data_IF_728329989761
#
_entry.id   IF_728329989761
#
_cell.length_a   1.000
_cell.length_b   1.000
_cell.length_c   1.000
_cell.angle_alpha   90.00
_cell.angle_beta   90.00
_cell.angle_gamma   90.00
#
_symmetry.space_group_name_H-M   'P 1'
#
loop_
_entity.id
_entity.type
_entity.pdbx_description
1 polymer ?
#
# COMPACT_ATOMS: atom_id res chain seq x y z
N UNK A 1 10.25 10.32 -8.61
CA UNK A 1 10.99 8.96 -9.25
C UNK A 1 9.92 8.29 -10.00
N UNK A 2 9.65 8.41 -11.19
CA UNK A 2 8.46 7.25 -11.68
C UNK A 2 8.71 5.57 -11.60
N UNK A 3 8.53 4.74 -11.30
CA UNK A 3 8.95 3.68 -11.11
C UNK A 3 9.71 3.41 -10.07
N UNK A 4 10.23 3.72 -9.41
CA UNK A 4 10.89 3.77 -8.02
C UNK A 4 9.97 2.55 -7.28
N UNK A 5 10.59 1.42 -6.58
CA UNK A 5 9.65 0.49 -5.38
C UNK A 5 10.50 0.28 -4.91
N UNK A 6 10.25 0.31 -3.48
CA UNK A 6 10.75 -0.14 -1.99
C UNK A 6 9.70 -0.27 -1.04
N UNK A 7 10.65 -1.31 0.12
CA UNK A 7 9.32 -1.55 1.35
C UNK A 7 8.39 -2.32 1.19
N UNK A 8 8.37 -3.34 0.23
CA UNK A 8 6.81 -3.89 0.85
C UNK A 8 5.64 -3.02 -0.27
N UNK A 9 6.43 -2.04 -1.09
CA UNK A 9 5.57 -1.00 -1.89
C UNK A 9 4.35 -1.26 -2.12
N UNK A 10 3.31 -0.29 -2.32
CA UNK A 10 1.67 -0.47 -2.57
C UNK A 10 1.57 0.06 -3.89
N UNK A 11 1.81 -0.38 -4.95
CA UNK A 11 0.87 -0.37 -6.79
C UNK A 11 0.21 0.46 -6.89
N UNK A 12 -0.89 0.23 -5.44
CA UNK A 12 -2.23 1.03 -5.51
C UNK A 12 -2.29 2.03 -4.74
N UNK A 13 -1.20 1.78 -4.10
CA UNK A 13 -1.08 3.95 -3.84
C UNK A 13 -0.23 4.89 -4.79
N UNK A 14 -0.77 6.36 -4.29
CA UNK A 14 0.14 7.28 -4.63
C UNK A 14 0.84 7.83 -3.28
N UNK A 15 2.05 7.37 -3.21
CA UNK A 15 3.07 8.24 -1.96
C UNK A 15 3.69 9.53 -2.41
N UNK A 16 4.02 10.01 -1.52
CA UNK A 16 3.97 11.57 -1.14
C UNK A 16 4.84 11.85 -0.15
N UNK A 17 6.20 12.21 -0.07
CA UNK A 17 6.64 12.44 0.98
C UNK A 17 7.35 14.05 0.87
N UNK A 18 7.12 14.96 1.86
CA UNK A 18 7.26 15.86 2.00
C UNK A 18 7.89 16.08 3.65
N UNK A 19 9.48 16.63 2.99
CA UNK A 19 10.52 16.79 4.01
C UNK A 19 9.96 18.16 4.97
N UNK A 20 10.24 17.71 6.27
CA UNK A 20 9.75 18.64 7.40
C UNK A 20 10.61 18.21 8.38
N UNK A 21 10.58 19.69 9.57
CA UNK A 21 11.63 19.36 10.51
C UNK A 21 11.05 20.11 11.63
N UNK A 22 11.67 19.52 13.06
CA UNK A 22 11.44 19.84 14.50
C UNK A 22 12.04 20.97 14.09
N UNK A 23 11.47 22.18 14.85
CA UNK A 23 11.72 23.45 14.84
C UNK A 23 11.19 24.57 13.74
N UNK A 24 10.49 23.49 12.72
CA UNK A 24 9.65 24.21 11.53
C UNK A 24 7.94 24.45 11.71
N UNK A 25 7.66 25.25 11.23
CA UNK A 25 6.11 25.45 11.03
C UNK A 25 5.78 25.65 9.22
N UNK A 26 4.91 24.59 9.29
CA UNK A 26 4.11 24.54 7.75
C UNK A 26 2.53 24.26 7.59
N UNK A 27 2.48 24.69 6.71
CA UNK A 27 0.91 24.64 6.13
C UNK A 27 0.89 23.74 4.72
N UNK A 28 0.13 22.81 4.66
CA UNK A 28 -0.14 21.95 3.71
C UNK A 28 -1.97 22.18 3.71
N UNK A 29 -2.37 22.74 2.10
CA UNK A 29 -3.50 22.60 2.01
C UNK A 29 -3.78 21.64 0.71
N UNK A 30 -4.61 21.30 1.06
CA UNK A 30 -4.97 20.11 -0.01
C UNK A 30 -6.77 20.02 -0.72
N UNK A 31 -6.55 19.46 -1.52
CA UNK A 31 -8.31 19.56 -2.65
C UNK A 31 -8.18 18.18 -2.70
N UNK A 32 -9.51 17.38 -1.47
CA UNK A 32 -9.88 16.54 -1.93
C UNK A 32 -10.86 16.50 -3.40
N UNK A 33 -10.62 15.21 -3.82
CA UNK A 33 -11.42 15.51 -5.62
C UNK A 33 -12.15 14.64 -5.59
N UNK A 34 -13.34 14.94 -6.77
CA UNK A 34 -14.77 14.69 -6.76
C UNK A 34 -14.76 12.90 -6.30
N UNK A 35 -13.64 12.11 -7.53
CA UNK A 35 -13.41 11.15 -7.12
C UNK A 35 -12.27 10.30 -6.24
N UNK A 36 -12.41 10.87 -5.22
CA UNK A 36 -10.97 10.44 -4.22
C UNK A 36 -10.14 9.24 -4.16
N UNK A 37 -9.20 8.92 -3.62
CA UNK A 37 -8.76 7.99 -2.89
C UNK A 37 -9.59 7.48 -2.20
N UNK A 38 -9.63 5.96 -2.18
CA UNK A 38 -10.31 5.69 -1.17
C UNK A 38 -10.12 5.74 0.60
N UNK A 39 -9.08 5.61 0.95
CA UNK A 39 -8.50 5.93 2.13
C UNK A 39 -6.92 6.97 1.95
N UNK A 40 -6.90 8.26 2.70
CA UNK A 40 -5.79 8.74 2.61
C UNK A 40 -5.22 9.06 4.23
N UNK A 41 -3.46 9.03 4.34
CA UNK A 41 -3.28 8.93 6.00
C UNK A 41 -2.18 9.82 5.89
N UNK A 42 -1.58 10.70 6.73
CA UNK A 42 -0.79 11.43 6.74
C UNK A 42 -0.02 11.46 7.82
N UNK A 43 1.26 11.04 7.53
CA UNK A 43 2.12 10.49 8.45
C UNK A 43 3.40 11.20 9.21
N UNK A 44 3.79 11.43 9.95
CA UNK A 44 5.26 11.97 10.48
C UNK A 44 5.93 10.81 10.80
N UNK A 45 6.99 10.36 10.23
CA UNK A 45 7.80 9.47 10.27
C UNK A 45 9.17 9.65 10.32
N UNK A 46 10.01 8.70 11.04
CA UNK A 46 11.59 9.16 11.19
C UNK A 46 11.88 7.35 10.91
N UNK A 47 13.78 7.50 10.52
CA UNK A 47 14.14 6.87 10.10
C UNK A 47 14.06 6.57 8.49
N UNK A 48 15.04 6.76 7.67
CA UNK A 48 14.56 6.75 5.98
C UNK A 48 14.55 5.25 5.31
N UNK A 49 15.01 3.95 6.41
CA UNK A 49 14.45 3.31 5.73
C UNK A 49 13.31 2.34 6.27
N UNK A 50 12.74 2.54 7.70
CA UNK A 50 11.57 1.77 7.88
C UNK A 50 10.71 2.32 7.90
N UNK A 51 10.90 4.16 7.87
CA UNK A 51 9.41 4.72 8.24
C UNK A 51 8.31 4.82 9.29
N UNK A 52 9.43 4.64 10.20
CA UNK A 52 8.92 4.66 11.89
C UNK A 52 8.01 5.65 12.10
N UNK A 53 6.57 5.33 12.09
CA UNK A 53 5.51 6.77 12.69
C UNK A 53 5.81 7.08 13.87
N UNK A 54 5.78 8.41 14.11
CA UNK A 54 6.15 9.26 15.34
C UNK A 54 4.41 9.92 15.43
N UNK A 55 3.70 10.19 14.63
CA UNK A 55 2.26 10.47 14.42
C UNK A 55 1.56 10.29 13.13
N UNK A 56 0.27 10.39 13.64
CA UNK A 56 -0.59 10.37 12.52
C UNK A 56 -2.06 10.94 12.57
N UNK A 57 -2.27 11.47 11.62
CA UNK A 57 -3.48 12.03 11.35
C UNK A 57 -4.28 11.05 10.04
N UNK A 58 -5.54 10.73 10.50
CA UNK A 58 -5.99 9.80 9.58
C UNK A 58 -7.17 10.45 8.80
N UNK A 59 -8.09 10.62 7.79
CA UNK A 59 -8.92 10.89 6.88
C UNK A 59 -10.17 11.20 7.77
N UNK A 60 -10.25 9.70 8.22
CA UNK A 60 -11.32 9.57 9.36
C UNK A 60 -11.74 10.89 10.21
N UNK A 61 -10.88 11.53 10.86
CA UNK A 61 -10.49 12.43 11.59
C UNK A 61 -10.39 13.69 11.49
N UNK A 62 -10.10 14.06 10.10
CA UNK A 62 -10.25 14.93 9.75
C UNK A 62 -11.21 16.28 9.46
N UNK A 63 -11.47 17.23 9.56
CA UNK A 63 -12.37 18.22 9.01
C UNK A 63 -11.83 18.72 7.79
N UNK A 64 -13.05 18.52 6.39
CA UNK A 64 -12.82 18.64 5.13
C UNK A 64 -13.77 19.27 4.75
N UNK A 65 -14.04 20.45 4.29
CA UNK A 65 -14.73 21.01 3.86
C UNK A 65 -15.82 20.69 2.58
N UNK A 66 -16.99 21.15 2.29
CA UNK A 66 -18.37 20.69 1.77
C UNK A 66 -17.69 20.68 0.00
N UNK A 67 -16.43 21.94 -0.22
CA UNK A 67 -15.95 21.90 -1.69
C UNK A 67 -14.85 20.89 -1.41
N UNK A 68 -14.31 20.65 -0.72
CA UNK A 68 -12.99 19.23 -0.45
C UNK A 68 -12.23 19.99 0.29
N UNK A 69 -12.15 21.36 0.09
CA UNK A 69 -10.53 21.85 0.95
C UNK A 69 -10.47 21.09 2.28
N UNK A 70 -9.13 21.41 2.62
CA UNK A 70 -8.98 21.26 3.75
C UNK A 70 -7.25 22.12 4.56
N UNK A 71 -6.76 22.51 5.37
CA UNK A 71 -5.67 23.06 5.94
C UNK A 71 -5.34 22.18 6.93
N UNK A 72 -4.24 21.52 6.60
CA UNK A 72 -3.23 20.52 7.72
C UNK A 72 -1.94 21.56 7.94
N UNK A 73 -2.09 21.57 9.49
CA UNK A 73 -0.95 22.33 10.17
C UNK A 73 0.33 21.64 10.74
N UNK A 74 1.32 22.06 10.61
CA UNK A 74 2.21 20.89 11.17
C UNK A 74 3.63 22.62 12.04
N UNK A 75 3.76 22.13 13.11
CA UNK A 75 4.63 22.40 13.93
C UNK A 75 4.59 21.65 15.74
N UNK A 76 5.93 22.24 16.51
CA UNK A 76 6.15 21.35 17.61
C UNK A 76 5.26 21.30 18.46
N UNK A 77 4.08 22.42 18.23
CA UNK A 77 2.99 22.40 19.32
C UNK A 77 2.00 21.64 19.54
N UNK A 78 1.50 21.22 20.53
CA UNK A 78 0.41 20.53 20.73
C UNK A 78 -1.32 21.09 19.76
N UNK A 79 -1.85 19.99 19.40
CA UNK A 79 -2.88 20.23 18.32
C UNK A 79 -3.55 21.17 19.45
N UNK A 80 -3.85 21.46 20.41
CA UNK A 80 -4.92 22.22 21.03
C UNK A 80 -6.27 22.13 20.29
N UNK A 81 -6.78 23.33 19.85
CA UNK A 81 -8.27 22.90 19.52
C UNK A 81 -8.39 22.93 18.22
N UNK A 82 -6.90 22.83 16.97
CA UNK A 82 -7.03 22.48 15.84
C UNK A 82 -7.14 20.75 15.25
N UNK A 83 -8.21 20.77 14.97
CA UNK A 83 -8.25 19.31 14.45
C UNK A 83 -7.12 18.48 13.52
N UNK A 84 -7.51 19.47 12.12
CA UNK A 84 -6.27 19.04 11.24
C UNK A 84 -4.81 19.34 11.33
N UNK A 85 -3.98 19.05 12.28
CA UNK A 85 -3.14 19.55 13.11
C UNK A 85 -2.08 18.09 13.52
N UNK A 86 -0.51 18.19 12.63
CA UNK A 86 0.69 17.10 13.15
C UNK A 86 1.65 17.84 14.06
N UNK A 87 1.75 17.53 15.26
CA UNK A 87 2.47 18.39 15.98
C UNK A 87 4.14 17.53 15.99
N UNK A 88 5.31 18.45 15.46
CA UNK A 88 6.12 17.30 14.69
C UNK A 88 6.96 17.21 15.84
N UNK A 89 7.11 15.69 16.35
CA UNK A 89 8.23 14.99 16.83
C UNK A 89 9.78 14.97 16.90
N UNK A 90 10.59 15.47 17.82
CA UNK A 90 11.90 15.23 17.42
C UNK A 90 12.51 14.13 16.69
N UNK A 91 13.26 14.32 15.78
CA UNK A 91 13.78 13.18 15.11
C UNK A 91 12.92 12.96 13.80
N UNK A 92 11.71 13.88 13.44
CA UNK A 92 10.71 13.69 12.19
C UNK A 92 12.06 14.05 10.78
N UNK A 93 11.62 13.31 9.77
CA UNK A 93 12.42 13.44 8.71
C UNK A 93 11.65 13.94 7.61
N UNK A 94 10.48 13.72 7.47
CA UNK A 94 9.58 13.61 6.81
C UNK A 94 7.82 13.87 7.14
N UNK A 95 7.13 14.44 6.66
CA UNK A 95 5.86 14.04 6.66
C UNK A 95 5.37 12.94 5.08
N UNK A 96 4.89 11.83 5.75
CA UNK A 96 4.39 10.41 4.63
C UNK A 96 2.93 10.62 4.27
N UNK A 97 2.43 10.43 2.85
CA UNK A 97 0.91 10.79 2.68
C UNK A 97 1.08 9.33 1.81
N UNK A 98 -0.08 8.97 2.27
CA UNK A 98 -0.50 7.72 1.79
C UNK A 98 -2.01 7.95 0.83
N UNK A 99 -2.30 8.26 -0.04
CA UNK A 99 -3.38 7.94 -1.21
C UNK A 99 -3.54 6.26 -1.33
N UNK A 100 -4.43 5.65 -0.56
CA UNK A 100 -4.97 4.21 -1.11
C UNK A 100 -5.92 4.67 -2.18
N UNK A 101 -5.74 3.99 -3.39
CA UNK A 101 -6.22 3.79 -4.63
C UNK A 101 -7.35 2.54 -4.90
N UNK A 102 -8.66 2.93 -4.33
CA UNK A 102 -9.16 1.48 -4.58
C UNK A 102 -10.04 1.15 -6.14
N UNK A 103 -10.21 2.05 -6.72
CA UNK A 103 -10.44 2.23 -8.10
C UNK A 103 -9.57 3.05 -8.72
N UNK A 104 -9.06 2.29 -9.67
CA UNK A 104 -7.68 2.79 -10.13
C UNK A 104 -8.39 3.64 -12.11
N UNK A 105 -9.53 3.48 -11.89
CA UNK A 105 -10.18 3.52 -13.07
C UNK A 105 -11.14 4.96 -13.13
N UNK A 106 -11.37 5.02 -12.03
CA UNK A 106 -11.93 6.62 -11.37
C UNK A 106 -11.40 7.57 -10.39
N UNK A 107 -10.57 6.89 -9.36
CA UNK A 107 -10.40 7.49 -7.95
C UNK A 107 -8.83 8.65 -8.49
N UNK A 108 -8.98 9.33 -7.75
CA UNK A 108 -7.67 10.59 -8.26
C UNK A 108 -7.05 11.05 -6.87
N UNK A 109 -5.82 10.75 -6.55
CA UNK A 109 -5.06 11.41 -5.72
C UNK A 109 -5.14 12.99 -5.10
N UNK A 110 -5.50 13.28 -3.59
CA UNK A 110 -5.54 14.65 -2.99
C UNK A 110 -4.69 15.34 -3.99
N UNK A 111 -5.00 16.60 -4.34
CA UNK A 111 -4.19 17.90 -4.71
C UNK A 111 -3.62 18.63 -3.57
N UNK A 112 -1.72 18.44 -3.38
CA UNK A 112 -1.66 19.21 -2.06
C UNK A 112 -0.40 20.30 -2.94
N UNK A 113 -0.60 21.28 -1.55
CA UNK A 113 0.62 22.19 -1.75
C UNK A 113 1.20 22.53 -0.27
N UNK A 114 2.33 22.52 -0.29
CA UNK A 114 2.98 22.82 0.85
C UNK A 114 3.66 23.87 1.10
N UNK A 115 3.34 24.91 1.87
CA UNK A 115 4.35 26.18 2.85
C UNK A 115 5.40 25.94 3.70
N UNK A 116 6.22 26.19 3.88
CA UNK A 116 6.87 26.87 5.03
C UNK A 116 6.54 28.27 5.58
N UNK A 117 6.03 28.00 6.54
CA UNK A 117 5.43 29.57 7.47
C UNK A 117 7.10 30.42 7.87
N UNK A 118 7.82 29.34 7.94
CA UNK A 118 9.12 30.72 9.03
C UNK A 118 9.95 30.14 8.05
N UNK A 119 11.81 31.15 8.22
CA UNK A 119 12.53 31.10 7.20
C UNK A 119 13.89 29.77 7.50
N UNK A 120 14.42 29.36 6.67
CA UNK A 120 15.14 28.61 7.07
C UNK A 120 16.01 28.80 8.05
N UNK A 121 16.67 28.07 8.73
CA UNK A 121 17.47 28.61 10.35
C UNK A 121 19.07 28.09 9.75
N UNK A 122 19.23 27.57 8.78
CA UNK A 122 20.56 27.06 8.14
C UNK A 122 20.80 27.21 6.39
N UNK A 123 22.17 27.54 6.00
CA UNK A 123 22.50 27.43 4.35
C UNK A 123 21.40 25.79 4.17
N UNK A 124 21.38 26.19 2.57
CA UNK A 124 21.48 24.80 1.90
C UNK A 124 22.72 23.69 1.73
N UNK A 125 22.31 22.74 2.13
CA UNK A 125 23.26 21.32 2.36
C UNK A 125 23.70 21.71 0.46
N UNK A 126 25.43 21.16 1.26
CA UNK A 126 26.38 21.08 -0.33
C UNK A 126 26.15 19.99 -0.72
N UNK A 127 26.80 20.05 -1.74
CA UNK A 127 26.88 18.63 -2.52
C UNK A 127 27.64 17.26 -1.73
N UNK A 128 28.22 17.40 -1.12
CA UNK A 128 29.34 16.71 -0.49
C UNK A 128 28.24 15.93 0.60
N UNK A 129 27.74 16.73 1.06
CA UNK A 129 26.31 16.66 2.30
C UNK A 129 25.50 15.78 1.26
N UNK A 130 24.73 16.23 0.69
CA UNK A 130 23.74 15.15 0.19
C UNK A 130 24.65 13.89 -0.46
N UNK A 131 25.40 13.67 -1.19
CA UNK A 131 26.11 12.52 -1.32
C UNK A 131 26.40 11.94 -0.26
N UNK A 132 26.92 12.38 1.05
CA UNK A 132 27.44 11.68 2.13
C UNK A 132 25.92 11.50 2.53
N UNK A 133 24.90 11.95 2.79
CA UNK A 133 23.57 11.24 2.74
C UNK A 133 23.09 10.29 2.29
N UNK A 134 22.90 10.23 0.70
CA UNK A 134 22.77 9.30 0.33
C UNK A 134 23.67 8.21 -0.14
N UNK A 135 24.91 8.10 0.37
CA UNK A 135 25.89 7.04 0.39
C UNK A 135 25.26 6.46 1.26
N UNK A 136 24.74 6.97 2.60
CA UNK A 136 24.42 6.37 4.34
C UNK A 136 22.97 5.89 4.07
N UNK A 137 22.23 6.13 3.58
CA UNK A 137 21.05 5.74 2.89
C UNK A 137 20.88 4.31 1.71
N UNK A 138 21.40 4.78 1.13
CA UNK A 138 22.39 2.96 0.06
C UNK A 138 22.81 2.46 1.01
N UNK A 139 23.37 2.36 2.15
CA UNK A 139 24.19 1.63 2.40
C UNK A 139 23.16 1.18 3.62
N UNK A 140 22.40 2.27 4.43
CA UNK A 140 21.53 1.06 5.27
C UNK A 140 20.32 0.71 4.60
N UNK A 141 20.11 0.70 3.28
CA UNK A 141 18.81 -0.02 2.76
C UNK A 141 19.36 -1.44 2.45
N UNK A 142 20.99 -1.90 2.00
CA UNK A 142 20.86 -3.21 1.65
C UNK A 142 21.27 -3.55 3.22
N UNK A 143 21.08 -3.45 4.25
CA UNK A 143 21.37 -4.39 5.79
C UNK A 143 19.51 -4.66 5.98
N UNK A 144 18.62 -3.68 5.41
CA UNK A 144 17.71 -3.65 6.03
C UNK A 144 16.94 -4.61 4.71
N UNK A 145 17.18 -4.45 3.63
CA UNK A 145 16.79 -5.49 2.72
C UNK A 145 16.78 -7.07 3.38
N UNK A 146 18.32 -7.20 3.67
CA UNK A 146 18.79 -8.25 3.74
C UNK A 146 17.79 -8.63 5.22
N UNK A 147 17.84 -8.30 5.91
CA UNK A 147 17.18 -8.84 7.01
C UNK A 147 15.74 -9.08 6.93
N UNK A 148 14.42 -7.90 6.31
CA UNK A 148 13.76 -8.35 5.97
C UNK A 148 13.12 -9.41 4.88
N UNK A 149 13.99 -9.51 3.95
CA UNK A 149 13.90 -10.65 3.43
C UNK A 149 14.28 -11.97 4.21
N UNK A 150 15.17 -11.92 5.51
CA UNK A 150 15.22 -13.59 6.28
C UNK A 150 14.17 -13.33 7.04
N UNK A 151 13.54 -12.07 7.76
CA UNK A 151 12.07 -12.29 8.40
C UNK A 151 10.83 -12.99 7.23
N UNK A 152 10.92 -12.16 6.50
CA UNK A 152 9.89 -12.99 5.35
C UNK A 152 9.97 -14.39 5.00
N UNK A 153 10.97 -14.71 4.10
CA UNK A 153 11.26 -16.21 3.75
C UNK A 153 11.89 -17.57 4.77
N UNK A 154 12.48 -17.19 5.96
CA UNK A 154 12.07 -18.40 6.95
C UNK A 154 11.19 -18.62 7.62
N UNK A 155 10.29 -18.21 7.61
CA UNK A 155 8.54 -18.52 7.69
C UNK A 155 8.20 -19.79 7.00
N UNK A 156 7.02 -20.03 7.11
CA UNK A 156 6.16 -21.20 6.79
C UNK A 156 6.03 -20.82 5.33
N UNK A 157 5.42 -21.34 4.66
CA UNK A 157 4.87 -20.91 3.45
C UNK A 157 3.11 -21.20 3.39
N UNK A 158 2.70 -19.79 4.39
CA UNK A 158 1.11 -19.46 4.40
C UNK A 158 1.38 -18.07 4.59
N UNK A 159 0.01 -17.20 4.69
CA UNK A 159 -0.11 -15.99 4.92
C UNK A 159 -0.46 -16.03 7.08
N UNK A 160 0.06 -15.17 7.36
CA UNK A 160 0.27 -14.99 8.73
C UNK A 160 -0.93 -14.73 9.06
N UNK A 161 -1.31 -14.29 10.61
CA UNK A 161 -2.45 -13.80 10.66
C UNK A 161 -2.59 -12.12 10.52
N UNK A 162 -3.09 -11.40 10.63
CA UNK A 162 -3.79 -10.51 10.52
C UNK A 162 -3.36 -9.38 11.66
N UNK A 163 -1.93 -8.66 11.38
CA UNK A 163 -1.47 -7.91 12.46
C UNK A 163 -1.50 -7.19 12.10
N UNK A 164 -1.08 -5.63 13.10
CA UNK A 164 -1.16 -4.06 12.88
C UNK A 164 0.52 -3.71 12.35
N UNK A 165 0.92 -2.93 11.32
CA UNK A 165 1.58 -3.07 10.39
C UNK A 165 2.69 -1.88 11.01
N UNK A 166 2.03 -1.05 11.98
CA UNK A 166 3.26 -0.35 12.70
C UNK A 166 4.89 -0.48 13.39
N UNK A 167 4.73 -1.51 13.76
CA UNK A 167 6.53 -2.39 14.30
C UNK A 167 7.37 -2.61 13.28
N UNK A 168 6.72 -2.86 12.09
CA UNK A 168 7.62 -2.84 10.84
C UNK A 168 7.69 -2.19 9.77
N UNK A 169 7.19 -0.48 10.34
CA UNK A 169 7.39 0.51 9.19
C UNK A 169 6.47 0.63 8.44
N UNK A 170 5.25 -0.37 8.38
CA UNK A 170 3.81 0.20 7.71
C UNK A 170 3.18 1.00 8.50
N UNK A 171 2.05 1.42 7.98
CA UNK A 171 0.95 2.01 8.24
C UNK A 171 0.37 2.02 9.45
N UNK A 172 0.25 2.66 10.46
CA UNK A 172 -0.26 2.27 12.01
C UNK A 172 -1.62 1.87 12.22
N UNK A 173 -2.51 2.20 11.05
CA UNK A 173 -4.09 2.07 11.25
C UNK A 173 -4.16 0.65 10.45
N UNK A 174 -3.10 0.33 9.76
CA UNK A 174 -3.62 -1.02 8.84
C UNK A 174 -3.63 -2.20 9.41
N UNK A 175 -4.33 -2.84 9.57
CA UNK A 175 -4.10 -4.29 9.54
C UNK A 175 -3.60 -5.06 7.96
N UNK A 176 -2.46 -6.15 8.37
CA UNK A 176 -1.83 -6.50 7.13
C UNK A 176 -1.30 -8.06 7.49
N UNK A 177 -1.39 -8.91 6.48
CA UNK A 177 -0.88 -9.78 6.79
C UNK A 177 0.27 -10.33 5.50
N UNK A 178 1.19 -11.08 5.66
CA UNK A 178 2.34 -11.65 5.25
C UNK A 178 2.00 -12.76 4.42
N UNK A 179 2.62 -13.14 3.60
CA UNK A 179 2.80 -14.39 2.57
C UNK A 179 4.34 -14.55 1.96
N UNK A 180 4.70 -15.93 2.12
CA UNK A 180 5.93 -16.39 1.19
C UNK A 180 5.39 -17.70 0.73
N UNK A 181 5.62 -17.65 -0.76
CA UNK A 181 5.29 -18.92 -1.32
C UNK A 181 6.42 -19.38 -2.24
N UNK A 182 6.92 -20.24 -2.52
CA UNK A 182 7.74 -21.07 -3.56
C UNK A 182 6.44 -21.75 -4.33
N UNK A 183 6.29 -21.89 -5.81
CA UNK A 183 5.38 -22.18 -6.60
C UNK A 183 6.21 -23.30 -7.53
N UNK A 184 5.93 -24.05 -7.52
CA UNK A 184 5.87 -25.16 -8.92
C UNK A 184 5.20 -24.60 -10.15
N UNK A 185 5.33 -25.07 -11.43
CA UNK A 185 4.56 -24.87 -12.46
C UNK A 185 3.16 -25.78 -12.21
N UNK A 186 2.97 -26.38 -11.62
CA UNK A 186 1.89 -27.42 -11.36
C UNK A 186 1.28 -27.33 -10.31
N UNK A 187 1.42 -25.90 -9.91
CA UNK A 187 0.98 -25.60 -8.56
C UNK A 187 0.02 -24.79 -8.04
N UNK A 188 -0.68 -24.36 -7.39
CA UNK A 188 -1.77 -22.87 -6.68
C UNK A 188 -1.72 -22.96 -5.76
N UNK A 189 -1.29 -21.85 -4.99
CA UNK A 189 -2.14 -21.49 -3.60
C UNK A 189 -3.24 -20.44 -3.64
N UNK A 190 -4.52 -20.94 -3.11
CA UNK A 190 -5.60 -20.46 -3.13
C UNK A 190 -5.60 -19.46 -1.55
N UNK A 191 -6.24 -18.53 -1.53
CA UNK A 191 -6.28 -16.87 -0.43
C UNK A 191 -7.20 -16.91 -0.36
N UNK A 192 -8.11 -16.77 1.00
CA UNK A 192 -9.12 -16.24 1.32
C UNK A 192 -9.27 -15.62 2.65
N UNK A 193 -10.06 -13.96 2.57
CA UNK A 193 -10.10 -13.34 3.05
C UNK A 193 -11.32 -12.56 3.13
N UNK A 194 -11.40 -11.55 4.34
CA UNK A 194 -12.88 -11.33 4.78
C UNK A 194 -12.47 -10.00 4.60
N UNK A 195 -13.72 -8.49 4.11
CA UNK A 195 -13.73 -7.85 3.74
C UNK A 195 -13.46 -7.07 5.25
N UNK A 196 -13.77 -7.48 6.33
CA UNK A 196 -13.52 -6.83 7.63
C UNK A 196 -13.90 -5.76 8.07
N UNK A 197 -15.21 -4.91 7.29
CA UNK A 197 -14.85 -3.53 7.22
C UNK A 197 -14.51 -2.55 6.50
N UNK A 198 -13.69 -3.25 6.46
CA UNK A 198 -12.55 -1.87 5.97
C UNK A 198 -13.18 -1.21 4.74
N UNK A 199 -12.48 -0.20 4.28
CA UNK A 199 -13.02 1.12 3.23
C UNK A 199 -12.50 0.66 2.38
N UNK A 200 -10.87 0.19 2.72
CA UNK A 200 -10.04 -0.11 1.48
C UNK A 200 -8.87 -1.40 1.58
N UNK A 201 -9.25 -1.82 0.92
CA UNK A 201 -8.24 -3.54 0.85
C UNK A 201 -7.93 -3.91 -0.88
N UNK A 202 -6.57 -4.46 -0.24
CA UNK A 202 -5.43 -5.09 -0.90
C UNK A 202 -4.87 -6.64 -0.95
N UNK A 203 -4.97 -6.77 -2.14
CA UNK A 203 -3.29 -7.71 -2.23
C UNK A 203 -2.24 -7.85 -3.36
N UNK A 204 -1.05 -7.94 -3.06
CA UNK A 204 0.13 -7.49 -3.98
C UNK A 204 1.26 -8.20 -3.65
N UNK A 205 1.51 -8.99 -5.02
CA UNK A 205 2.79 -9.44 -5.21
C UNK A 205 4.10 -9.22 -5.42
N UNK A 206 5.04 -9.60 -4.39
CA UNK A 206 6.70 -8.62 -4.18
C UNK A 206 7.74 -9.73 -4.66
N UNK A 207 8.94 -9.24 -4.92
CA UNK A 207 9.54 -10.27 -5.15
C UNK A 207 10.52 -10.45 -3.82
N UNK A 208 11.49 -11.08 -4.03
CA UNK A 208 12.64 -11.30 -2.46
C UNK A 208 12.93 -10.00 -2.10
N UNK A 209 13.14 -8.86 -3.20
CA UNK A 209 13.58 -7.77 -2.62
C UNK A 209 12.43 -6.49 -1.84
N UNK A 210 11.64 -6.94 -1.97
CA UNK A 210 10.57 -6.65 -1.24
C UNK A 210 9.62 -5.25 -2.28
N UNK A 211 10.25 -5.63 -3.34
CA UNK A 211 9.45 -4.52 -4.59
C UNK A 211 8.14 -5.01 -5.00
N UNK A 212 7.20 -4.25 -5.25
CA UNK A 212 5.93 -4.59 -6.30
C UNK A 212 6.59 -5.47 -7.63
N UNK A 213 5.96 -6.64 -8.06
CA UNK A 213 5.96 -7.37 -9.65
C UNK A 213 5.51 -6.35 -10.90
N UNK A 214 6.22 -5.87 -11.74
CA UNK A 214 5.31 -5.10 -12.86
C UNK A 214 3.82 -5.62 -13.15
N UNK A 215 3.24 -4.10 -12.40
CA UNK A 215 2.09 -3.93 -12.36
C UNK A 215 1.21 -3.43 -12.97
N UNK A 216 1.36 -2.76 -14.38
CA UNK A 216 0.66 -2.62 -15.72
C UNK A 216 -0.09 -3.60 -16.66
N UNK A 217 0.92 -4.33 -16.95
CA UNK A 217 0.82 -5.77 -17.91
C UNK A 217 0.12 -7.01 -16.83
N UNK A 218 0.71 -7.31 -16.05
CA UNK A 218 0.16 -7.93 -15.47
C UNK A 218 -0.65 -8.26 -13.72
N UNK A 219 -1.80 -8.76 -13.57
CA UNK A 219 -2.49 -8.89 -12.47
C UNK A 219 -1.65 -9.65 -11.22
N UNK A 220 -0.67 -8.64 -10.62
CA UNK A 220 0.00 -8.73 -9.47
C UNK A 220 -0.75 -7.85 -8.80
N UNK A 221 -1.78 -6.89 -8.51
CA UNK A 221 -2.27 -6.86 -7.10
C UNK A 221 -3.96 -6.69 -7.64
N UNK A 222 -4.54 -6.77 -6.50
CA UNK A 222 -6.54 -6.36 -6.90
C UNK A 222 -6.34 -5.55 -5.59
N UNK A 223 -7.04 -4.75 -6.08
CA UNK A 223 -7.60 -3.55 -5.17
C UNK A 223 -9.49 -3.58 -5.03
N UNK A 224 -10.27 -2.62 -4.12
CA UNK A 224 -11.81 -3.08 -3.95
C UNK A 224 -12.28 -3.13 -5.63
N UNK A 225 -12.19 -2.34 -6.42
CA UNK A 225 -13.04 -2.33 -7.88
C UNK A 225 -12.48 -3.45 -8.70
N UNK A 226 -10.95 -4.21 -8.36
CA UNK A 226 -10.71 -4.98 -9.48
C UNK A 226 -11.77 -6.76 -8.87
N UNK A 227 -11.13 -6.64 -7.60
CA UNK A 227 -11.24 -7.98 -6.82
C UNK A 227 -13.06 -8.30 -7.16
N UNK A 228 -13.26 -9.32 -7.35
CA UNK A 228 -14.79 -10.21 -7.29
C UNK A 228 -14.71 -10.72 -6.09
N UNK A 229 -15.96 -10.95 -5.40
CA UNK A 229 -16.70 -11.16 -4.17
C UNK A 229 -17.03 -12.70 -4.41
N UNK A 230 -16.48 -14.00 -3.43
CA UNK A 230 -17.72 -15.22 -3.82
C UNK A 230 -18.71 -14.85 -2.91
N UNK A 231 -19.64 -16.06 -3.06
CA UNK A 231 -21.19 -16.27 -2.60
C UNK A 231 -21.66 -15.64 -1.12
N UNK A 232 -20.39 -15.72 -0.36
CA UNK A 232 -20.59 -15.65 0.91
C UNK A 232 -19.77 -14.00 1.28
N UNK A 233 -19.34 -13.22 0.26
CA UNK A 233 -18.80 -12.33 0.52
C UNK A 233 -17.48 -12.02 1.26
N UNK A 234 -16.86 -13.38 0.95
CA UNK A 234 -15.15 -13.74 1.33
C UNK A 234 -14.44 -13.15 -0.06
N UNK A 235 -13.30 -13.39 -0.31
CA UNK A 235 -12.39 -12.66 -1.83
C UNK A 235 -11.53 -14.06 -1.49
N UNK A 236 -12.00 -15.11 -2.69
CA UNK A 236 -10.66 -16.28 -2.77
C UNK A 236 -10.06 -15.74 -3.97
N UNK A 237 -8.50 -15.39 -3.78
CA UNK A 237 -7.45 -15.13 -4.32
C UNK A 237 -6.49 -16.88 -4.94
N UNK A 238 -6.34 -16.21 -6.29
CA UNK A 238 -5.84 -17.81 -6.50
C UNK A 238 -4.08 -17.40 -6.84
N UNK A 239 -3.01 -17.45 -6.29
CA UNK A 239 -1.04 -17.48 -6.90
C UNK A 239 -1.29 -18.70 -7.89
N UNK A 240 -0.78 -18.59 -9.04
CA UNK A 240 -0.24 -19.50 -9.96
C UNK A 240 0.15 -19.32 -11.59
N UNK A 241 1.21 -20.07 -11.74
CA UNK A 241 1.89 -19.72 -12.87
C UNK A 241 0.88 -19.18 -14.36
N UNK A 242 0.31 -20.65 -14.48
CA UNK A 242 -0.93 -20.41 -15.38
C UNK A 242 -1.54 -19.81 -14.99
N UNK A 243 -2.62 -19.14 -15.63
CA UNK A 243 -3.94 -18.67 -15.34
C UNK A 243 -5.01 -19.80 -15.42
N UNK A 244 -5.48 -20.32 -14.26
CA UNK A 244 -6.58 -20.51 -13.99
C UNK A 244 -7.99 -20.95 -14.19
N UNK A 245 -7.74 -19.22 -15.31
CA UNK A 245 -9.66 -18.88 -14.86
C UNK A 245 -10.37 -18.69 -14.03
N UNK A 246 -9.76 -18.02 -13.46
CA UNK A 246 -10.23 -16.94 -12.06
C UNK A 246 -10.42 -15.92 -12.14
N UNK A 247 -11.52 -15.10 -11.54
CA UNK A 247 -11.07 -13.64 -12.13
C UNK A 247 -10.00 -12.81 -10.96
N UNK A 248 -10.01 -13.69 -9.31
CA UNK A 248 -8.82 -13.17 -8.70
C UNK A 248 -8.01 -13.83 -8.60
N UNK A 249 -7.24 -13.92 -10.21
CA UNK A 249 -5.95 -14.76 -10.35
C UNK A 249 -4.57 -13.54 -10.08
N UNK A 250 -3.61 -14.12 -9.44
CA UNK A 250 -2.29 -13.50 -9.05
C UNK A 250 -1.42 -14.04 -9.81
N UNK A 251 -0.39 -13.54 -10.76
CA UNK A 251 0.32 -13.63 -11.95
C UNK A 251 1.71 -13.50 -11.43
N UNK A 252 2.76 -14.38 -10.77
CA UNK A 252 4.11 -14.29 -10.73
C UNK A 252 5.01 -13.63 -11.42
N UNK A 253 4.85 -13.38 -12.31
CA UNK A 253 5.31 -12.87 -13.24
C UNK A 253 6.57 -13.76 -13.53
N UNK A 254 6.42 -15.26 -13.34
CA UNK A 254 6.99 -16.18 -13.74
C UNK A 254 8.35 -16.50 -12.75
N UNK A 255 8.06 -15.80 -11.26
CA UNK A 255 8.88 -16.36 -10.56
C UNK A 255 8.17 -17.55 -9.48
N UNK A 256 9.14 -17.76 -9.38
CA UNK A 256 8.78 -19.61 -8.56
C UNK A 256 8.91 -18.82 -6.72
N UNK A 257 9.29 -18.00 -6.50
CA UNK A 257 9.55 -17.27 -5.56
C UNK A 257 8.92 -15.93 -5.52
N UNK A 258 7.76 -15.93 -4.26
CA UNK A 258 6.91 -14.69 -4.32
C UNK A 258 6.44 -14.55 -2.67
N UNK A 259 6.72 -12.77 -2.58
CA UNK A 259 5.80 -12.63 -1.44
C UNK A 259 4.46 -11.47 -1.56
N UNK A 260 3.81 -12.08 -0.80
CA UNK A 260 2.27 -11.37 -0.65
C UNK A 260 2.06 -11.11 0.31
N UNK A 261 1.19 -9.09 -0.11
CA UNK A 261 1.11 -8.64 1.54
C UNK A 261 -0.53 -8.46 0.92
N UNK A 262 -1.58 -8.54 1.80
CA UNK A 262 -2.73 -8.69 1.76
C UNK A 262 -2.62 -7.39 2.85
N UNK A 263 -3.84 -6.11 2.68
CA UNK A 263 -4.06 -5.05 3.60
C UNK A 263 -5.62 -4.84 4.11
N UNK A 264 -5.77 -4.34 5.35
CA UNK A 264 -7.26 -3.74 4.83
C UNK A 264 -6.42 -2.16 5.55
N UNK A 265 -7.45 -1.18 4.82
CA UNK A 265 -7.24 0.15 5.86
C UNK A 265 -8.82 0.63 5.53
N UNK A 266 -8.67 2.03 6.97
CA UNK A 266 -9.91 2.51 7.38
C UNK A 266 -11.20 1.81 7.70
N UNK A 267 -11.00 1.60 8.92
CA UNK A 267 -12.09 1.16 9.79
C UNK A 267 -12.99 2.01 10.18
N UNK A 268 -14.54 2.10 9.80
CA UNK A 268 -15.06 3.22 10.05
C UNK A 268 -15.89 2.71 11.41
N UNK A 269 -16.25 1.44 11.86
CA UNK A 269 -17.21 0.70 12.69
C UNK A 269 -16.20 0.01 13.15
N UNK A 270 -16.06 -0.08 14.87
CA UNK A 270 -15.04 -0.51 15.49
C UNK A 270 -15.35 -1.95 15.98
N UNK A 271 -17.02 -2.24 15.84
CA UNK A 271 -17.81 -3.38 16.00
C UNK A 271 -17.37 -4.62 14.28
N UNK A 272 -17.18 -3.50 13.65
CA UNK A 272 -17.15 -4.77 12.24
C UNK A 272 -16.00 -6.30 12.50
N UNK A 273 -16.79 -7.43 12.24
CA UNK A 273 -15.55 -8.60 11.75
C UNK A 273 -14.30 -8.04 11.85
N UNK A 274 -13.43 -8.97 12.63
CA UNK A 274 -11.59 -8.75 12.25
C UNK A 274 -11.53 -9.49 10.75
N UNK A 275 -10.36 -8.90 10.77
CA UNK A 275 -9.33 -9.25 9.70
C UNK A 275 -9.11 -10.54 10.20
N UNK A 276 -9.85 -11.45 9.10
CA UNK A 276 -9.16 -12.99 8.32
C UNK A 276 -8.73 -12.92 7.15
N UNK A 277 -7.63 -14.26 7.10
CA UNK A 277 -6.91 -14.57 6.14
C UNK A 277 -6.29 -15.96 6.25
N UNK A 278 -6.71 -16.68 5.31
CA UNK A 278 -6.21 -18.14 5.42
C UNK A 278 -5.49 -18.36 4.32
N UNK A 279 -4.97 -19.54 3.94
CA UNK A 279 -4.10 -19.71 2.65
C UNK A 279 -3.39 -21.46 2.45
N UNK A 280 -3.27 -21.73 1.50
CA UNK A 280 -3.40 -23.58 1.07
C UNK A 280 -2.76 -23.42 -0.16
N UNK A 281 -1.72 -24.22 -0.12
CA UNK A 281 -1.42 -24.70 -1.25
C UNK A 281 -1.78 -25.69 -1.84
N UNK A 282 -1.74 -25.98 -3.25
CA UNK A 282 -2.76 -27.59 -3.58
C UNK A 282 -1.88 -27.69 -5.07
N UNK A 283 -2.26 -28.77 -5.59
CA UNK A 283 -2.22 -29.41 -6.84
C UNK A 283 -2.94 -28.34 -7.83
N UNK A 284 -2.11 -27.97 -9.03
CA UNK A 284 -3.45 -26.73 -9.95
C UNK A 284 -4.37 -28.19 -10.76
N UNK A 285 -4.14 -29.22 -10.95
CA UNK A 285 -4.94 -29.98 -11.43
C UNK A 285 -6.14 -30.48 -10.27
N UNK A 286 -6.07 -30.08 -9.07
CA UNK A 286 -6.81 -30.59 -8.16
C UNK A 286 -7.35 -28.87 -7.71
N UNK A 287 -7.36 -27.54 -7.90
CA UNK A 287 -7.83 -26.26 -8.09
C UNK A 287 -9.64 -26.65 -8.16
N UNK A 288 -9.94 -27.12 -9.12
CA UNK A 288 -11.75 -26.89 -9.36
C UNK A 288 -12.20 -27.88 -7.89
N UNK A 289 -11.50 -28.46 -7.28
CA UNK A 289 -12.05 -29.64 -6.66
C UNK A 289 -12.14 -28.48 -4.90
N UNK A 290 -10.65 -27.86 -5.08
CA UNK A 290 -10.39 -27.30 -3.97
C UNK A 290 -10.98 -25.60 -3.79
N UNK A 291 -11.43 -25.00 -5.05
CA UNK A 291 -12.17 -23.72 -4.41
C UNK A 291 -13.35 -23.56 -3.84
N UNK A 292 -13.93 -23.19 -2.71
CA UNK A 292 -14.63 -22.28 -2.44
C UNK A 292 -16.01 -22.34 -2.98
N UNK A 293 -17.59 -22.60 -3.45
CA UNK A 293 -18.23 -22.66 -4.39
C UNK A 293 -18.73 -21.60 -4.76
N UNK A 294 -18.84 -21.24 -6.27
CA UNK A 294 -19.05 -19.99 -7.25
C UNK A 294 -17.96 -18.74 -6.79
N UNK A 295 -16.67 -19.35 -6.73
CA UNK A 295 -15.80 -18.16 -7.19
C UNK A 295 -15.93 -17.97 -8.69
N UNK A 296 -15.82 -16.56 -8.12
CA UNK A 296 -15.79 -16.08 -10.29
C UNK A 296 -14.93 -16.57 -11.25
N UNK A 297 -15.38 -16.91 -12.22
CA UNK A 297 -14.40 -17.26 -13.03
C UNK A 297 -14.55 -16.53 -14.67
N UNK A 298 -13.15 -16.18 -15.02
CA UNK A 298 -13.18 -15.77 -16.27
C UNK A 298 -12.67 -16.28 -17.87
N UNK A 299 -13.33 -15.98 -18.71
CA UNK A 299 -13.07 -16.54 -19.77
C UNK A 299 -11.35 -16.02 -20.48
N UNK A 300 -10.61 -16.92 -21.49
CA UNK A 300 -9.17 -15.67 -21.93
C UNK A 300 -9.73 -14.55 -22.80
N UNK A 301 -10.71 -14.29 -23.32
CA UNK A 301 -11.09 -12.92 -23.82
C UNK A 301 -11.87 -11.82 -22.32
N UNK A 302 -12.27 -12.47 -21.37
CA UNK A 302 -12.33 -11.38 -20.16
C UNK A 302 -11.09 -11.24 -19.40
N UNK A 303 -10.36 -12.15 -19.57
CA UNK A 303 -8.94 -11.88 -18.74
C UNK A 303 -8.07 -10.67 -19.43
N UNK A 304 -7.79 -11.10 -21.07
CA UNK A 304 -7.35 -9.96 -21.99
C UNK A 304 -8.01 -8.60 -21.77
N UNK A 305 -9.64 -8.22 -21.72
CA UNK A 305 -10.04 -7.45 -21.06
C UNK A 305 -10.04 -6.90 -19.41
N UNK A 306 -10.02 -7.18 -18.40
CA UNK A 306 -9.19 -6.78 -17.54
C UNK A 306 -7.90 -6.35 -17.48
N UNK A 307 -6.72 -7.13 -17.80
CA UNK A 307 -5.60 -6.64 -18.48
C UNK A 307 -6.01 -5.32 -19.22
N UNK A 308 -6.53 -5.06 -20.01
CA UNK A 308 -6.25 -3.80 -21.15
C UNK A 308 -6.93 -2.73 -19.83
N UNK A 309 -8.10 -3.00 -19.55
CA UNK A 309 -8.60 -1.87 -18.42
C UNK A 309 -7.30 -1.64 -17.36
N UNK A 310 -6.92 -2.52 -17.07
CA UNK A 310 -5.99 -2.10 -16.03
C UNK A 310 -4.45 -1.56 -16.65
N UNK A 311 -4.49 -1.45 -17.91
CA UNK A 311 -3.32 -0.68 -18.78
C UNK A 311 -3.56 0.76 -18.49
N UNK A 312 -5.02 0.97 -19.20
CA UNK A 312 -5.85 1.65 -19.45
C UNK A 312 -5.97 2.91 -17.85
N UNK A 313 -6.12 2.03 -16.94
CA UNK A 313 -6.31 2.75 -15.56
C UNK A 313 -4.57 3.07 -15.11
N UNK A 314 -3.98 2.68 -15.25
CA UNK A 314 -2.65 2.48 -15.17
C UNK A 314 -1.93 3.86 -15.87
N UNK A 315 -2.01 3.78 -17.27
CA UNK A 315 -1.71 5.20 -17.78
C UNK A 315 -2.18 6.30 -17.80
N UNK A 316 -3.36 6.43 -16.88
CA UNK A 316 -3.97 7.62 -16.16
C UNK A 316 -2.83 8.34 -15.13
N UNK A 317 -2.38 7.91 -14.95
CA UNK A 317 -1.24 8.20 -13.62
C UNK A 317 -0.37 9.31 -14.20
N UNK A 318 0.06 9.02 -15.35
CA UNK A 318 1.08 9.97 -16.45
C UNK A 318 0.71 10.66 -17.44
N UNK A 319 -0.54 10.81 -17.77
CA UNK A 319 -1.52 11.47 -18.81
C UNK A 319 -1.24 12.94 -18.31
N UNK A 320 -0.24 13.42 -18.60
CA UNK A 320 -0.33 14.90 -18.42
C UNK A 320 -1.86 15.87 -19.94
N UNK A 321 -2.45 15.76 -18.75
CA UNK A 321 -3.59 17.24 -19.52
C UNK A 321 -3.06 18.12 -19.41
#
# INVERSE_FOLDING_TARGET
>A
MPGAKWGGDNPNNAYRIIPVAAGGRYELTGQRQVEPSTYVTFQLVSNSTTSATLASLEQLAMEIDEDGRYRLTLDDMPAGKRRNHLQIPAGTLYLFIRDSMGDWERQQPDALQVRRLDPPTRPPLTEDELAATAIRNILSDVFYAYYAQRLFFNGPQMMTPPEGAGSVGGLVTQQGSLGHFTLREDEAVIITANAAGATYRDIVLHDLWLRSLPNRDRQISLTNAQMAPDADGRFTYVLSMADPGVHNWLNPCGLHDVLVLHRWQGFPDPDAEAPSIESRKVALARLGEALPPAVAKVTPRQRQAQIARRQAAYDRRFAVD
#
